data_IF_783536330840
#
_entry.id   IF_783536330840
#
_cell.length_a   1.000
_cell.length_b   1.000
_cell.length_c   1.000
_cell.angle_alpha   90.00
_cell.angle_beta   90.00
_cell.angle_gamma   90.00
#
_symmetry.space_group_name_H-M   'P 1'
#
loop_
_entity.id
_entity.type
_entity.pdbx_description
1 polymer ?
#
# COMPACT_ATOMS: atom_id res chain seq x y z
N UNK A 1 -19.21 -56.70 -6.12
CA UNK A 1 -19.85 -55.71 -6.98
C UNK A 1 -20.77 -54.65 -6.57
N UNK A 2 -19.74 -53.18 -6.97
CA UNK A 2 -18.71 -53.04 -7.26
C UNK A 2 -18.67 -51.48 -7.01
N UNK A 3 -17.47 -51.07 -6.33
CA UNK A 3 -16.68 -50.04 -5.90
C UNK A 3 -16.90 -48.82 -7.50
N UNK A 4 -17.22 -47.44 -7.21
CA UNK A 4 -16.34 -46.81 -7.49
C UNK A 4 -16.64 -45.31 -6.56
N UNK A 5 -15.24 -45.49 -5.97
CA UNK A 5 -14.49 -44.06 -5.36
C UNK A 5 -14.08 -43.25 -6.81
N UNK A 6 -14.63 -42.00 -6.98
CA UNK A 6 -13.58 -41.16 -8.25
C UNK A 6 -12.58 -40.26 -7.18
N UNK A 7 -11.38 -40.22 -7.20
CA UNK A 7 -10.30 -39.11 -6.66
C UNK A 7 -10.58 -37.92 -7.06
N UNK A 8 -10.08 -36.74 -6.94
CA UNK A 8 -9.12 -36.16 -7.76
C UNK A 8 -9.41 -35.04 -8.48
N UNK A 9 -9.75 -33.45 -8.23
CA UNK A 9 -8.76 -32.56 -8.37
C UNK A 9 -8.36 -31.31 -7.63
N UNK A 10 -6.66 -31.81 -7.62
CA UNK A 10 -6.03 -30.51 -6.59
C UNK A 10 -6.19 -29.64 -7.75
N UNK A 11 -6.78 -28.41 -7.41
CA UNK A 11 -6.42 -27.09 -7.83
C UNK A 11 -5.01 -26.90 -8.01
N UNK A 12 -4.27 -27.17 -9.10
CA UNK A 12 -3.00 -26.86 -9.32
C UNK A 12 -2.42 -24.95 -9.03
N UNK A 13 -1.91 -25.55 -8.55
CA UNK A 13 -0.87 -24.03 -8.11
C UNK A 13 -0.52 -23.77 -9.34
N UNK A 14 -0.64 -22.31 -10.35
CA UNK A 14 0.11 -22.16 -11.97
C UNK A 14 1.54 -22.75 -11.48
N UNK A 15 2.15 -23.81 -12.45
CA UNK A 15 3.27 -24.15 -12.33
C UNK A 15 4.19 -23.00 -12.35
N UNK A 16 5.29 -22.45 -11.45
CA UNK A 16 5.90 -21.94 -11.68
C UNK A 16 6.72 -21.55 -12.96
N UNK A 17 6.18 -20.41 -13.50
CA UNK A 17 6.89 -19.97 -15.16
C UNK A 17 7.84 -19.46 -14.74
N UNK A 18 8.98 -20.75 -14.64
CA UNK A 18 10.56 -21.06 -14.75
C UNK A 18 11.02 -20.16 -15.77
N UNK A 19 11.39 -18.66 -15.79
CA UNK A 19 11.66 -17.99 -16.51
C UNK A 19 13.10 -18.73 -16.61
N UNK A 20 13.52 -19.39 -17.88
CA UNK A 20 14.30 -20.32 -18.68
C UNK A 20 15.39 -19.17 -18.65
N UNK A 21 16.44 -19.28 -18.16
CA UNK A 21 18.07 -17.96 -18.62
C UNK A 21 17.72 -18.44 -19.73
N UNK A 22 17.43 -17.21 -21.22
CA UNK A 22 17.89 -17.78 -22.28
C UNK A 22 19.77 -17.63 -22.59
N UNK A 23 20.02 -18.82 -22.59
CA UNK A 23 21.43 -18.73 -23.29
C UNK A 23 21.72 -18.30 -24.07
N UNK A 24 22.18 -17.04 -24.67
CA UNK A 24 22.26 -15.87 -25.55
C UNK A 24 21.97 -16.72 -26.96
N UNK A 25 20.79 -16.48 -27.67
CA UNK A 25 20.84 -16.54 -28.52
C UNK A 25 21.49 -15.55 -29.68
N UNK A 26 22.38 -16.49 -30.54
CA UNK A 26 23.13 -15.73 -31.36
C UNK A 26 22.25 -15.63 -32.67
N UNK A 27 22.58 -14.85 -33.40
CA UNK A 27 22.23 -14.66 -35.01
C UNK A 27 22.18 -15.85 -35.75
N UNK A 28 21.23 -16.02 -36.50
CA UNK A 28 21.97 -16.89 -37.85
C UNK A 28 22.52 -16.49 -38.74
N UNK A 29 23.25 -17.75 -38.98
CA UNK A 29 24.06 -17.25 -40.10
C UNK A 29 23.78 -17.73 -41.24
N UNK A 30 23.41 -16.72 -42.16
CA UNK A 30 23.50 -16.42 -43.78
C UNK A 30 24.63 -16.59 -44.55
N UNK A 31 24.80 -17.75 -45.49
CA UNK A 31 25.99 -17.80 -46.09
C UNK A 31 25.36 -17.56 -47.26
N UNK A 32 24.62 -16.67 -48.13
CA UNK A 32 24.32 -15.85 -48.71
C UNK A 32 23.85 -14.49 -48.69
N UNK A 33 24.21 -13.61 -48.12
CA UNK A 33 23.83 -12.01 -47.32
C UNK A 33 23.67 -11.88 -48.26
N UNK A 34 22.17 -10.80 -48.81
CA UNK A 34 22.19 -10.14 -50.25
C UNK A 34 22.14 -11.25 -51.46
N UNK A 35 22.09 -12.53 -51.60
CA UNK A 35 21.96 -13.37 -52.59
C UNK A 35 23.07 -13.47 -53.26
N UNK A 36 24.08 -13.10 -52.78
CA UNK A 36 25.86 -13.67 -53.10
C UNK A 36 26.50 -14.33 -51.97
N UNK A 37 27.05 -15.71 -52.78
CA UNK A 37 27.87 -16.40 -52.21
C UNK A 37 29.53 -15.51 -51.65
N UNK A 38 29.27 -16.04 -50.24
CA UNK A 38 30.74 -15.83 -49.83
C UNK A 38 31.48 -16.53 -49.70
N UNK A 39 33.06 -15.95 -50.25
CA UNK A 39 34.05 -15.87 -50.81
C UNK A 39 34.82 -17.14 -50.02
N UNK A 40 34.56 -16.81 -48.82
CA UNK A 40 35.05 -17.63 -47.48
C UNK A 40 34.22 -17.24 -46.15
N UNK A 41 33.36 -18.48 -46.19
CA UNK A 41 32.56 -18.27 -44.98
C UNK A 41 33.48 -18.38 -43.76
N UNK A 42 34.47 -19.42 -43.30
CA UNK A 42 35.25 -18.89 -41.92
C UNK A 42 36.10 -18.13 -41.77
N UNK A 43 36.60 -16.90 -43.12
CA UNK A 43 36.88 -15.81 -42.82
C UNK A 43 35.73 -14.92 -42.72
N UNK A 44 34.71 -14.42 -42.67
CA UNK A 44 33.70 -13.63 -43.22
C UNK A 44 32.77 -13.44 -41.86
N UNK A 45 32.56 -14.71 -41.16
CA UNK A 45 32.63 -14.62 -40.02
C UNK A 45 33.37 -14.42 -39.14
N UNK A 46 33.03 -13.08 -38.58
CA UNK A 46 33.98 -12.95 -37.83
C UNK A 46 34.52 -13.92 -36.01
N UNK A 47 34.74 -14.91 -36.31
CA UNK A 47 34.97 -15.98 -35.50
C UNK A 47 36.25 -15.15 -34.96
N UNK A 48 35.39 -14.10 -33.59
CA UNK A 48 36.27 -13.77 -32.76
C UNK A 48 36.99 -14.79 -32.16
N UNK A 49 38.10 -14.11 -31.45
CA UNK A 49 38.66 -15.19 -30.25
C UNK A 49 37.84 -16.47 -29.65
N UNK A 50 37.78 -17.45 -29.54
CA UNK A 50 36.55 -18.08 -28.51
C UNK A 50 36.22 -17.74 -27.69
N UNK A 51 37.01 -17.07 -26.77
CA UNK A 51 36.63 -16.53 -25.43
C UNK A 51 35.57 -15.58 -25.28
N UNK A 52 35.50 -14.82 -27.02
CA UNK A 52 34.35 -13.51 -27.11
C UNK A 52 32.72 -14.70 -26.66
N UNK A 53 32.76 -15.59 -27.22
CA UNK A 53 31.49 -16.36 -26.84
C UNK A 53 30.85 -16.81 -25.72
N UNK A 54 32.13 -16.73 -25.10
CA UNK A 54 32.51 -16.80 -23.46
C UNK A 54 31.53 -15.22 -22.73
N UNK A 55 32.79 -14.41 -23.03
CA UNK A 55 32.48 -13.27 -23.01
C UNK A 55 31.09 -12.70 -22.64
N UNK A 56 29.97 -13.43 -24.06
CA UNK A 56 28.64 -12.89 -23.91
C UNK A 56 27.98 -13.21 -23.39
N UNK A 57 27.67 -15.13 -23.20
CA UNK A 57 27.45 -15.56 -22.73
C UNK A 57 27.13 -15.09 -20.92
N UNK A 58 28.59 -14.49 -20.29
CA UNK A 58 28.80 -13.94 -19.10
C UNK A 58 27.98 -12.50 -18.83
N UNK A 59 28.06 -11.82 -20.08
CA UNK A 59 27.76 -10.65 -20.22
C UNK A 59 25.92 -10.69 -20.26
N UNK A 60 25.67 -11.45 -20.90
CA UNK A 60 23.72 -12.03 -20.77
C UNK A 60 23.53 -12.14 -19.30
N UNK A 61 24.32 -12.95 -19.11
CA UNK A 61 24.05 -13.65 -17.51
C UNK A 61 24.18 -12.70 -16.53
N UNK A 62 24.95 -11.93 -16.28
CA UNK A 62 25.23 -10.63 -15.41
C UNK A 62 23.23 -9.36 -15.74
N UNK A 63 23.68 -9.33 -17.22
CA UNK A 63 22.16 -8.81 -17.56
C UNK A 63 21.15 -8.93 -16.78
N UNK A 64 20.57 -10.62 -16.88
CA UNK A 64 19.61 -11.07 -16.55
C UNK A 64 19.53 -10.85 -14.92
N UNK A 65 20.74 -10.94 -13.93
CA UNK A 65 20.83 -10.98 -12.55
C UNK A 65 20.79 -9.51 -11.86
N UNK A 66 20.73 -8.70 -13.06
CA UNK A 66 20.80 -7.27 -13.23
C UNK A 66 19.15 -6.60 -13.23
N UNK A 67 18.50 -7.41 -14.41
CA UNK A 67 16.74 -7.40 -14.18
C UNK A 67 16.80 -7.60 -13.38
N UNK A 68 16.74 -9.04 -12.61
CA UNK A 68 15.82 -9.57 -11.83
C UNK A 68 16.38 -8.83 -10.41
N UNK A 69 17.16 -8.25 -10.39
CA UNK A 69 17.67 -7.83 -9.03
C UNK A 69 16.87 -6.22 -9.00
N UNK A 70 17.06 -5.56 -10.04
CA UNK A 70 15.93 -4.15 -10.69
C UNK A 70 14.10 -4.97 -10.22
N UNK A 71 14.06 -6.24 -10.68
CA UNK A 71 12.36 -6.48 -10.90
C UNK A 71 12.09 -6.47 -9.20
N UNK A 72 12.99 -7.28 -8.34
CA UNK A 72 12.67 -7.26 -6.89
C UNK A 72 12.66 -6.21 -6.38
N UNK A 73 13.57 -5.20 -6.49
CA UNK A 73 13.66 -4.29 -5.46
C UNK A 73 12.51 -3.44 -5.95
N UNK A 74 11.91 -3.43 -7.26
CA UNK A 74 10.73 -2.80 -7.05
C UNK A 74 9.17 -3.65 -6.48
N UNK A 75 9.35 -4.89 -6.68
CA UNK A 75 8.23 -5.38 -5.85
C UNK A 75 8.01 -5.87 -4.84
N UNK A 76 9.49 -5.36 -3.44
CA UNK A 76 9.49 -5.49 -2.66
C UNK A 76 9.03 -3.75 -2.21
N UNK A 77 9.04 -2.88 -3.25
CA UNK A 77 8.91 -1.40 -2.89
C UNK A 77 7.32 -1.16 -2.66
N UNK A 78 6.70 -1.85 -4.19
CA UNK A 78 5.25 -2.53 -3.81
C UNK A 78 4.35 -3.06 -3.07
N UNK A 79 5.30 -3.87 -2.41
CA UNK A 79 4.77 -4.87 -1.53
C UNK A 79 4.66 -4.32 -0.10
N UNK A 80 5.60 -3.33 0.11
CA UNK A 80 6.02 -2.46 1.21
C UNK A 80 4.38 -1.14 1.13
N UNK A 81 4.14 -1.24 0.34
CA UNK A 81 3.16 0.11 -0.14
C UNK A 81 1.78 -0.88 0.02
N UNK A 82 2.00 -2.16 -0.28
CA UNK A 82 0.25 -2.72 0.26
C UNK A 82 0.04 -3.04 1.50
N UNK A 83 1.34 -3.15 2.02
CA UNK A 83 0.89 -3.73 3.37
C UNK A 83 1.03 -2.46 4.02
N UNK A 84 1.28 -1.14 4.07
CA UNK A 84 0.98 0.07 4.87
C UNK A 84 -0.64 0.81 4.47
N UNK A 85 -0.97 0.30 3.50
CA UNK A 85 -2.23 0.35 3.00
C UNK A 85 -3.33 -0.36 3.61
N UNK A 86 -3.21 -1.70 3.83
CA UNK A 86 -3.75 -2.93 4.70
C UNK A 86 -3.70 -2.55 5.66
N UNK A 87 -2.72 -1.55 6.68
CA UNK A 87 -2.47 -1.23 7.99
C UNK A 87 -3.71 -0.07 8.51
N UNK A 88 -3.22 0.55 7.37
CA UNK A 88 -4.07 2.03 7.33
C UNK A 88 -6.33 1.57 7.33
N UNK A 89 -6.30 0.85 6.53
CA UNK A 89 -7.74 0.03 6.63
C UNK A 89 -8.05 -0.61 7.25
N UNK A 90 -7.35 -1.31 8.16
CA UNK A 90 -7.34 -1.81 9.39
C UNK A 90 -7.81 -0.71 10.47
N UNK A 91 -6.78 0.43 10.67
CA UNK A 91 -7.14 1.18 11.42
C UNK A 91 -8.43 2.00 11.37
N UNK A 92 -8.59 2.16 10.02
CA UNK A 92 -10.08 2.81 9.56
C UNK A 92 -11.26 1.87 10.42
N UNK A 93 -11.23 0.68 10.24
CA UNK A 93 -12.23 -0.11 10.60
C UNK A 93 -12.60 0.06 12.23
N UNK A 94 -10.98 -0.26 12.61
CA UNK A 94 -11.37 -0.44 13.77
C UNK A 94 -11.70 1.00 14.84
N UNK A 95 -11.18 1.95 14.13
CA UNK A 95 -11.78 3.80 14.84
C UNK A 95 -13.32 3.73 14.34
N UNK A 96 -13.61 3.67 13.04
CA UNK A 96 -15.23 2.99 13.09
C UNK A 96 -15.98 2.70 13.72
N UNK A 97 -15.42 0.79 14.12
CA UNK A 97 -15.82 0.01 15.42
C UNK A 97 -16.24 1.19 16.23
N UNK A 98 -14.78 1.41 17.20
CA UNK A 98 -14.73 2.29 18.37
C UNK A 98 -15.51 3.76 18.17
N UNK A 99 -15.73 4.17 17.61
CA UNK A 99 -17.28 5.44 17.22
C UNK A 99 -18.19 4.65 17.49
N UNK A 100 -18.47 4.09 16.56
CA UNK A 100 -20.15 3.26 16.48
C UNK A 100 -20.43 2.88 18.31
N UNK A 101 -19.18 1.92 19.12
CA UNK A 101 -19.54 1.41 20.28
C UNK A 101 -19.77 2.32 21.19
N UNK A 102 -19.12 3.46 20.99
CA UNK A 102 -18.91 5.03 21.47
C UNK A 102 -20.29 5.88 21.43
N UNK A 103 -20.86 5.82 20.62
CA UNK A 103 -21.68 6.45 20.21
C UNK A 103 -23.23 5.79 20.79
N UNK A 104 -23.06 4.38 21.22
CA UNK A 104 -24.20 3.49 21.50
C UNK A 104 -24.32 3.29 22.69
N UNK A 105 -22.71 3.92 23.12
CA UNK A 105 -23.10 3.73 25.04
C UNK A 105 -24.16 4.19 25.80
N UNK A 106 -24.79 4.41 26.88
CA UNK A 106 -25.83 4.74 27.35
C UNK A 106 -25.61 5.84 27.55
N UNK A 107 -26.47 7.60 27.46
CA UNK A 107 -25.90 8.47 27.90
C UNK A 107 -27.28 9.38 28.39
N UNK A 108 -27.92 10.25 29.18
CA UNK A 108 -29.01 10.30 29.36
C UNK A 108 -28.60 12.34 29.04
N UNK A 109 -27.47 12.42 28.24
CA UNK A 109 -27.68 14.20 27.90
C UNK A 109 -27.23 14.01 26.52
N UNK A 110 -27.65 15.09 25.87
CA UNK A 110 -27.41 15.25 24.78
C UNK A 110 -25.94 15.39 24.01
N UNK A 111 -25.62 14.82 23.04
CA UNK A 111 -23.76 14.54 22.95
C UNK A 111 -23.81 15.78 21.92
N UNK A 112 -22.62 16.81 21.91
CA UNK A 112 -22.54 17.78 21.36
C UNK A 112 -21.35 17.97 21.21
N UNK A 113 -20.80 18.27 19.62
CA UNK A 113 -19.42 18.10 19.24
C UNK A 113 -18.91 19.41 19.82
N UNK A 114 -17.61 19.07 20.37
CA UNK A 114 -16.46 19.85 21.20
C UNK A 114 -16.62 19.61 22.20
N UNK A 115 -17.24 19.28 22.67
CA UNK A 115 -17.26 18.45 24.13
C UNK A 115 -16.59 17.33 24.44
N UNK A 116 -15.97 17.29 25.75
CA UNK A 116 -15.42 16.27 26.58
C UNK A 116 -16.35 15.25 27.09
N UNK A 117 -16.56 14.12 26.56
CA UNK A 117 -17.37 13.29 27.96
C UNK A 117 -16.16 12.03 28.62
N UNK A 118 -16.92 11.38 29.46
CA UNK A 118 -16.31 10.56 30.45
C UNK A 118 -16.88 9.59 30.82
N UNK A 119 -16.29 8.38 30.22
CA UNK A 119 -16.97 7.02 29.82
C UNK A 119 -16.75 6.75 31.68
N UNK A 120 -17.54 6.03 32.42
CA UNK A 120 -17.59 5.00 33.93
C UNK A 120 -18.59 3.81 33.65
N UNK A 121 -18.16 3.20 34.00
CA UNK A 121 -19.03 2.09 34.35
C UNK A 121 -19.27 1.77 35.96
N UNK A 122 -20.69 1.64 35.47
CA UNK A 122 -21.39 0.86 36.80
C UNK A 122 -21.37 -0.47 37.57
N UNK A 123 -21.45 -0.50 38.78
CA UNK A 123 -21.07 -2.31 39.44
C UNK A 123 -22.18 -3.12 39.05
N UNK A 124 -23.40 -2.34 38.33
CA UNK A 124 -23.88 -3.28 37.19
C UNK A 124 -24.01 -4.05 36.09
N UNK A 125 -22.21 -3.07 35.54
CA UNK A 125 -21.77 -3.82 34.39
C UNK A 125 -21.62 -2.43 33.46
N UNK A 126 -22.97 -1.61 33.36
CA UNK A 126 -23.73 -0.76 32.95
C UNK A 126 -22.48 0.42 32.49
N UNK A 127 -21.90 0.76 30.75
CA UNK A 127 -21.13 1.83 30.84
C UNK A 127 -22.12 3.22 30.22
N UNK A 128 -21.69 4.10 31.00
CA UNK A 128 -22.09 5.48 30.72
C UNK A 128 -21.29 6.23 30.32
N UNK A 129 -21.81 7.68 29.55
CA UNK A 129 -21.01 9.19 29.48
C UNK A 129 -21.25 9.87 30.31
N UNK A 130 -20.46 11.00 31.18
CA UNK A 130 -20.67 11.72 31.89
C UNK A 130 -20.14 13.07 31.45
N UNK A 131 -20.76 14.47 31.77
CA UNK A 131 -20.17 15.09 31.08
C UNK A 131 -18.69 15.75 32.54
N UNK A 132 -19.13 14.80 33.63
CA UNK A 132 -18.28 15.44 34.98
C UNK A 132 -16.82 14.30 35.07
N UNK A 133 -15.83 15.26 35.20
CA UNK A 133 -14.57 14.23 35.09
C UNK A 133 -14.31 14.16 36.66
N UNK A 134 -13.73 12.83 36.59
CA UNK A 134 -12.94 12.26 37.77
C UNK A 134 -12.58 13.42 38.66
N UNK A 135 -11.56 13.90 38.43
CA UNK A 135 -11.44 15.05 39.20
C UNK A 135 -12.94 15.58 39.78
N UNK A 136 -14.27 16.60 39.28
CA UNK A 136 -14.69 16.70 39.90
C UNK A 136 -15.98 16.29 40.30
N UNK A 137 -15.94 14.44 40.52
CA UNK A 137 -16.50 13.77 41.29
C UNK A 137 -15.86 13.66 42.35
N UNK A 138 -14.56 13.77 42.54
CA UNK A 138 -13.88 13.81 44.04
C UNK A 138 -14.14 12.76 44.42
N UNK A 139 -13.84 12.31 45.49
CA UNK A 139 -14.22 11.16 46.52
C UNK A 139 -16.15 10.10 46.58
N UNK A 140 -16.56 11.17 45.94
CA UNK A 140 -17.81 10.71 45.67
C UNK A 140 -18.29 9.99 44.38
N UNK A 141 -17.55 9.77 43.55
CA UNK A 141 -17.40 8.98 42.04
C UNK A 141 -17.72 7.69 42.83
N UNK A 142 -18.67 6.89 42.71
CA UNK A 142 -19.43 5.26 43.08
C UNK A 142 -18.76 4.42 41.54
N UNK A 143 -18.21 5.01 40.49
CA UNK A 143 -18.34 4.40 39.00
C UNK A 143 -16.84 4.22 38.95
N UNK A 144 -16.10 3.04 38.57
CA UNK A 144 -15.19 2.93 38.00
C UNK A 144 -15.11 3.97 36.51
N UNK A 145 -14.00 4.61 36.46
CA UNK A 145 -13.77 5.54 35.21
C UNK A 145 -12.93 4.65 34.10
N UNK A 146 -13.33 4.77 32.92
CA UNK A 146 -13.09 4.05 31.65
C UNK A 146 -11.91 4.90 31.12
N UNK A 147 -12.21 5.91 30.36
CA UNK A 147 -11.97 6.66 29.44
C UNK A 147 -12.18 8.36 29.42
N UNK A 148 -11.87 9.07 29.03
CA UNK A 148 -12.44 10.41 28.65
C UNK A 148 -12.04 10.81 26.73
N UNK A 149 -13.38 10.98 25.93
CA UNK A 149 -13.08 11.26 25.29
C UNK A 149 -13.76 12.80 24.06
N UNK A 150 -13.45 13.28 23.36
CA UNK A 150 -13.51 14.42 22.74
C UNK A 150 -14.27 14.19 21.91
N UNK A 151 -16.01 14.51 21.25
CA UNK A 151 -16.51 14.18 20.67
C UNK A 151 -16.03 15.43 19.25
N UNK A 152 -15.74 14.89 18.04
CA UNK A 152 -15.46 15.81 17.10
C UNK A 152 -16.51 15.94 16.08
N UNK A 153 -16.33 17.52 15.39
CA UNK A 153 -17.49 17.78 14.55
C UNK A 153 -17.74 17.15 13.33
N UNK A 154 -17.12 15.77 12.89
CA UNK A 154 -17.21 15.04 12.45
C UNK A 154 -17.82 14.17 12.90
N UNK A 155 -18.73 14.24 14.59
CA UNK A 155 -18.77 12.66 15.03
C UNK A 155 -18.17 11.61 15.48
N UNK A 156 -16.23 11.49 14.86
CA UNK A 156 -15.83 10.79 15.44
C UNK A 156 -15.29 11.00 16.87
N UNK A 157 -14.68 10.14 17.73
CA UNK A 157 -14.64 10.11 18.82
C UNK A 157 -12.81 10.17 18.91
N UNK A 158 -12.25 11.28 19.74
CA UNK A 158 -11.00 11.66 20.14
C UNK A 158 -10.85 10.84 21.26
N UNK A 159 -9.73 9.68 21.79
CA UNK A 159 -9.51 9.96 23.48
C UNK A 159 -8.58 11.22 23.97
N UNK A 160 -8.10 11.23 25.36
CA UNK A 160 -8.49 12.87 25.67
C UNK A 160 -6.86 12.61 25.54
N UNK A 161 -5.75 11.37 25.53
CA UNK A 161 -4.70 12.17 25.26
C UNK A 161 -3.41 12.37 23.67
N UNK A 162 -4.91 12.30 22.83
CA UNK A 162 -4.68 12.25 21.37
C UNK A 162 -5.50 13.71 21.07
N UNK A 163 -6.28 14.65 22.35
CA UNK A 163 -6.62 15.46 21.25
C UNK A 163 -6.03 16.20 20.53
N UNK A 164 -4.71 16.96 21.77
CA UNK A 164 -3.95 18.06 21.24
C UNK A 164 -2.90 17.83 19.50
N UNK A 165 -2.87 16.32 20.01
CA UNK A 165 -2.08 15.94 18.24
C UNK A 165 -3.33 15.78 17.24
N UNK A 166 -4.44 15.55 17.56
CA UNK A 166 -5.58 15.86 16.99
C UNK A 166 -6.20 17.19 16.16
N UNK A 167 -6.11 18.12 17.09
CA UNK A 167 -6.46 19.48 17.05
C UNK A 167 -4.97 20.25 16.49
N UNK A 168 -3.64 19.99 16.63
CA UNK A 168 -2.77 20.09 15.62
C UNK A 168 -2.92 19.90 14.22
N UNK A 169 -3.15 18.46 14.01
CA UNK A 169 -3.71 17.97 12.70
C UNK A 169 -4.36 18.72 11.87
N UNK A 170 -5.97 18.55 12.36
CA UNK A 170 -6.48 19.89 11.68
C UNK A 170 -6.46 21.17 11.51
N UNK A 171 -5.69 21.93 12.33
CA UNK A 171 -5.14 23.32 12.00
C UNK A 171 -3.98 23.02 11.14
N UNK A 172 -2.61 22.27 10.85
CA UNK A 172 -2.32 22.09 9.65
C UNK A 172 -3.29 22.00 8.04
N UNK A 173 -3.89 20.97 8.24
CA UNK A 173 -4.61 21.07 7.01
C UNK A 173 -5.33 22.47 6.91
N UNK A 174 -6.07 22.80 8.30
CA UNK A 174 -7.08 24.24 7.81
C UNK A 174 -5.68 25.35 6.90
N UNK A 175 -5.10 25.49 7.57
CA UNK A 175 -3.74 26.49 7.05
C UNK A 175 -4.03 25.60 5.38
N UNK A 176 -3.77 24.91 5.40
CA UNK A 176 -3.07 24.53 3.96
C UNK A 176 -4.13 24.81 2.69
N UNK A 177 -5.44 24.64 3.48
CA UNK A 177 -7.09 24.94 2.90
C UNK A 177 -7.24 26.23 2.94
N UNK A 178 -6.93 27.10 3.42
CA UNK A 178 -6.75 28.53 3.74
C UNK A 178 -5.83 29.43 2.78
N UNK A 179 -4.75 28.53 2.36
CA UNK A 179 -3.80 29.21 1.15
C UNK A 179 -4.51 29.39 -0.01
N UNK A 180 -4.05 30.49 -0.62
CA UNK A 180 -4.83 30.85 -2.11
C UNK A 180 -3.87 29.50 -2.98
N UNK A 181 -4.29 29.14 -3.20
CA UNK A 181 -3.96 27.89 -4.35
C UNK A 181 -3.64 28.71 -5.66
N UNK A 182 -2.20 29.10 -5.61
CA UNK A 182 -1.58 29.44 -7.14
C UNK A 182 -1.41 28.40 -7.76
N UNK A 183 -2.52 27.91 -8.76
CA UNK A 183 -2.42 27.53 -9.38
C UNK A 183 -1.54 28.31 -11.08
N UNK A 184 -0.34 27.87 -11.10
CA UNK A 184 0.44 28.39 -12.58
C UNK A 184 -0.72 28.09 -13.57
N UNK A 185 -1.01 29.64 -14.14
CA UNK A 185 -1.70 29.88 -15.13
C UNK A 185 -1.54 28.15 -16.23
N UNK A 186 -2.45 27.79 -16.54
CA UNK A 186 -2.15 26.76 -17.37
C UNK A 186 -2.13 27.19 -18.81
N UNK A 187 -0.67 27.51 -18.91
CA UNK A 187 -0.09 27.49 -20.29
C UNK A 187 -0.35 26.20 -21.06
N UNK A 188 -1.49 26.11 -21.63
CA UNK A 188 -1.46 24.94 -22.91
C UNK A 188 -0.27 24.43 -23.26
N UNK A 189 0.27 23.40 -23.58
CA UNK A 189 1.34 22.34 -24.50
C UNK A 189 0.65 23.03 -25.86
N UNK A 190 1.51 23.70 -26.42
CA UNK A 190 1.87 23.75 -28.15
C UNK A 190 1.62 22.98 -28.57
N UNK A 191 0.81 22.36 -28.96
CA UNK A 191 0.77 21.62 -30.28
C UNK A 191 0.79 21.99 -31.40
N UNK A 192 2.34 22.73 -31.46
CA UNK A 192 2.55 23.71 -32.77
C UNK A 192 3.41 22.73 -33.65
N UNK A 193 2.53 21.75 -34.22
CA UNK A 193 3.37 21.22 -35.34
C UNK A 193 3.00 19.37 -35.80
N UNK A 194 2.18 19.60 -36.65
CA UNK A 194 2.12 18.07 -37.35
C UNK A 194 0.93 18.37 -38.23
N UNK A 195 1.44 19.05 -38.88
CA UNK A 195 1.17 19.20 -40.54
C UNK A 195 2.71 19.32 -41.19
N UNK A 196 2.92 19.22 -42.11
CA UNK A 196 2.84 18.24 -43.26
C UNK A 196 3.33 17.01 -42.89
#
# INVERSE_FOLDING_TARGET
MGDTETPGQSGGVPADQRVQPATGALVELTPTPGGLALVSPYHTHRAGDPLDLVALAEQVQKADEFIRANATNKLTVIAEQIQHLQEQARKVLEDARRDADLHHVACNIVKKPGNIYYLYKRESGQQYFSIISPKEWGTSCPHDFLGAYKLQHDLSWTPYEDIEKHDAKISIVDRLLSQPVALPPSTEPAFQGLTD
#
